data_IF_292270373959
#
_entry.id   IF_292270373959
#
_cell.length_a   1.000
_cell.length_b   1.000
_cell.length_c   1.000
_cell.angle_alpha   90.00
_cell.angle_beta   90.00
_cell.angle_gamma   90.00
#
_symmetry.space_group_name_H-M   'P 1'
#
loop_
_entity.id
_entity.type
_entity.pdbx_description
1 polymer ?
#
# COMPACT_ATOMS: atom_id res chain seq x y z
N UNK A 1 -27.99 -17.98 -3.24
CA UNK A 1 -27.71 -16.69 -3.95
C UNK A 1 -26.59 -16.00 -3.11
N UNK A 2 -27.37 -15.41 -2.01
CA UNK A 2 -26.37 -14.54 -1.01
C UNK A 2 -24.53 -15.46 -0.53
N UNK A 3 -24.74 -16.50 -0.38
CA UNK A 3 -23.49 -17.51 -0.13
C UNK A 3 -22.45 -16.46 -1.66
N UNK A 4 -22.79 -16.37 -2.85
CA UNK A 4 -21.82 -16.32 -3.83
C UNK A 4 -21.27 -14.31 -3.62
N UNK A 5 -22.89 -13.90 -3.73
CA UNK A 5 -22.51 -12.10 -3.43
C UNK A 5 -21.85 -10.98 -2.38
N UNK A 6 -22.46 -11.93 -1.10
CA UNK A 6 -22.37 -10.94 0.01
C UNK A 6 -20.68 -11.66 0.84
N UNK A 7 -20.08 -10.41 1.22
CA UNK A 7 -19.22 -10.72 2.19
C UNK A 7 -19.22 -11.77 3.62
N UNK A 8 -21.02 -11.76 3.86
CA UNK A 8 -20.88 -12.21 5.31
C UNK A 8 -20.94 -13.67 5.36
N UNK A 9 -20.59 -14.59 4.66
CA UNK A 9 -20.22 -15.84 4.96
C UNK A 9 -18.82 -16.12 4.68
N UNK A 10 -18.05 -14.95 5.03
CA UNK A 10 -16.73 -15.15 4.47
C UNK A 10 -15.66 -15.27 5.90
N UNK A 11 -16.09 -15.20 7.07
CA UNK A 11 -15.73 -15.32 8.49
C UNK A 11 -16.40 -16.28 9.29
N UNK A 12 -16.78 -17.04 8.57
CA UNK A 12 -17.16 -18.51 9.58
C UNK A 12 -16.05 -19.39 10.15
N UNK A 13 -16.71 -19.62 11.26
CA UNK A 13 -15.81 -21.07 12.12
C UNK A 13 -15.75 -22.25 11.22
N UNK A 14 -14.94 -22.92 11.77
CA UNK A 14 -15.25 -24.42 10.92
C UNK A 14 -16.26 -25.16 11.20
N UNK A 15 -17.43 -25.19 12.54
CA UNK A 15 -18.44 -25.63 12.67
C UNK A 15 -19.89 -24.80 11.52
N UNK A 16 -19.47 -23.62 11.43
CA UNK A 16 -20.57 -23.32 10.73
C UNK A 16 -20.26 -23.24 8.85
N UNK A 17 -18.72 -23.62 8.58
CA UNK A 17 -18.44 -24.34 7.20
C UNK A 17 -19.08 -25.10 7.07
N UNK A 18 -18.81 -26.50 7.82
CA UNK A 18 -19.65 -27.57 7.83
C UNK A 18 -20.98 -27.94 7.83
N UNK A 19 -21.69 -26.89 8.55
CA UNK A 19 -22.95 -26.59 8.67
C UNK A 19 -23.53 -26.01 7.29
N UNK A 20 -23.16 -25.75 6.19
CA UNK A 20 -23.87 -25.64 4.67
C UNK A 20 -23.51 -26.52 4.50
N UNK A 21 -22.75 -27.74 4.22
CA UNK A 21 -22.35 -28.79 3.61
C UNK A 21 -23.45 -30.16 4.13
N UNK A 22 -23.61 -30.27 2.99
CA UNK A 22 -25.35 -31.56 2.89
C UNK A 22 -25.19 -32.56 3.44
N UNK A 23 -25.44 -32.50 4.89
CA UNK A 23 -25.10 -34.20 5.76
C UNK A 23 -26.72 -35.37 5.15
N UNK A 24 -26.76 -36.10 4.62
CA UNK A 24 -27.27 -36.82 4.00
C UNK A 24 -26.77 -38.89 4.95
N UNK A 25 -27.39 -39.73 4.20
CA UNK A 25 -27.23 -41.02 4.17
C UNK A 25 -26.23 -41.55 2.89
N UNK A 26 -25.61 -40.30 2.37
CA UNK A 26 -25.09 -41.07 1.74
C UNK A 26 -23.35 -41.06 1.97
N UNK A 27 -22.52 -40.60 0.88
CA UNK A 27 -20.92 -40.26 1.42
C UNK A 27 -21.08 -39.08 2.24
N UNK A 28 -20.13 -39.00 2.98
CA UNK A 28 -19.58 -37.41 3.08
C UNK A 28 -19.50 -36.17 2.12
N UNK A 29 -20.10 -35.11 2.10
CA UNK A 29 -19.41 -34.46 1.29
C UNK A 29 -18.44 -33.61 1.56
N UNK A 30 -17.55 -33.24 1.06
CA UNK A 30 -16.48 -32.62 1.39
C UNK A 30 -16.46 -31.44 0.77
N UNK A 31 -17.19 -31.23 0.23
CA UNK A 31 -17.10 -29.44 -0.76
C UNK A 31 -18.36 -29.57 -1.37
N UNK A 32 -18.80 -28.12 -1.58
CA UNK A 32 -20.08 -27.11 -2.25
C UNK A 32 -19.12 -26.52 -3.34
N UNK A 33 -20.22 -26.32 -4.18
CA UNK A 33 -20.13 -24.95 -4.78
C UNK A 33 -21.90 -24.41 -5.58
N UNK A 34 -21.39 -22.94 -5.71
CA UNK A 34 -22.62 -22.83 -5.87
C UNK A 34 -22.17 -21.66 -7.29
N UNK A 35 -22.75 -21.74 -8.73
CA UNK A 35 -22.54 -20.97 -9.84
C UNK A 35 -23.40 -20.01 -10.05
N UNK A 36 -23.21 -18.82 -10.11
CA UNK A 36 -24.29 -17.92 -10.86
C UNK A 36 -23.53 -17.32 -12.66
N UNK A 37 -24.03 -17.16 -13.33
CA UNK A 37 -24.73 -17.07 -14.46
C UNK A 37 -25.12 -15.28 -14.64
N UNK A 38 -24.19 -14.67 -14.88
CA UNK A 38 -24.82 -13.12 -14.78
C UNK A 38 -24.74 -12.79 -16.41
N UNK A 39 -25.91 -11.93 -17.15
CA UNK A 39 -25.93 -11.26 -18.15
C UNK A 39 -25.61 -10.14 -18.39
N UNK A 40 -24.74 -9.83 -19.29
CA UNK A 40 -23.73 -8.89 -19.07
C UNK A 40 -23.83 -8.14 -20.42
N UNK A 41 -25.25 -8.19 -20.90
CA UNK A 41 -25.05 -7.33 -22.25
C UNK A 41 -25.24 -5.80 -22.53
N UNK A 42 -25.07 -5.48 -21.23
CA UNK A 42 -25.15 -3.88 -20.95
C UNK A 42 -23.48 -3.30 -20.66
N UNK A 43 -22.40 -4.55 -20.28
CA UNK A 43 -20.84 -3.83 -20.52
C UNK A 43 -20.79 -3.16 -18.76
N UNK A 44 -21.57 -3.61 -17.78
CA UNK A 44 -21.56 -3.07 -16.18
C UNK A 44 -20.73 -3.89 -15.56
N UNK A 45 -20.66 -5.08 -16.26
CA UNK A 45 -19.52 -5.48 -15.55
C UNK A 45 -18.20 -5.93 -16.64
N UNK A 46 -16.95 -5.02 -16.01
CA UNK A 46 -15.82 -4.84 -17.33
C UNK A 46 -15.10 -6.26 -17.82
N UNK A 47 -16.18 -6.50 -18.59
CA UNK A 47 -15.13 -8.12 -18.70
C UNK A 47 -15.73 -8.22 -20.71
N UNK A 48 -15.28 -8.25 -21.52
CA UNK A 48 -15.70 -8.34 -23.12
C UNK A 48 -16.08 -9.69 -23.24
N UNK A 49 -17.60 -10.22 -22.58
CA UNK A 49 -18.29 -11.18 -22.39
C UNK A 49 -20.02 -10.63 -22.28
N UNK A 50 -20.80 -11.56 -23.14
CA UNK A 50 -22.18 -11.16 -22.64
C UNK A 50 -22.40 -11.91 -21.30
N UNK A 51 -21.83 -12.90 -21.34
CA UNK A 51 -22.39 -13.89 -19.84
C UNK A 51 -20.97 -14.35 -19.39
N UNK A 52 -20.80 -13.28 -17.46
CA UNK A 52 -19.85 -13.68 -17.10
C UNK A 52 -20.54 -14.95 -16.09
N UNK A 53 -19.61 -15.95 -15.56
CA UNK A 53 -19.76 -16.68 -14.44
C UNK A 53 -19.24 -16.88 -13.34
N UNK A 54 -19.62 -16.59 -12.58
CA UNK A 54 -19.22 -16.17 -10.94
C UNK A 54 -19.67 -17.68 -10.34
N UNK A 55 -18.58 -18.37 -9.71
CA UNK A 55 -18.62 -19.16 -8.80
C UNK A 55 -17.44 -19.50 -7.42
N UNK A 56 -18.54 -19.60 -7.09
CA UNK A 56 -17.71 -20.14 -5.01
C UNK A 56 -18.03 -21.66 -4.85
N UNK A 57 -17.02 -22.09 -4.60
CA UNK A 57 -16.38 -23.32 -3.91
C UNK A 57 -15.88 -22.99 -2.22
N UNK A 58 -16.98 -23.61 -1.43
CA UNK A 58 -16.27 -23.84 -0.13
C UNK A 58 -16.33 -25.84 -0.07
N UNK A 59 -15.08 -25.59 1.12
CA UNK A 59 -14.84 -26.58 1.64
C UNK A 59 -14.80 -26.25 2.86
N UNK A 60 -13.84 -27.52 3.85
CA UNK A 60 -13.64 -27.59 5.23
C UNK A 60 -12.56 -26.56 5.69
N UNK A 61 -12.15 -26.04 4.85
CA UNK A 61 -10.79 -25.19 5.38
C UNK A 61 -10.79 -24.26 4.62
N UNK A 62 -10.98 -23.56 3.31
CA UNK A 62 -10.87 -22.53 2.02
C UNK A 62 -12.02 -22.70 1.27
N UNK A 63 -12.20 -21.37 0.90
CA UNK A 63 -12.83 -20.74 -0.23
C UNK A 63 -12.27 -20.45 -1.24
N UNK A 64 -13.20 -21.07 -2.29
CA UNK A 64 -11.81 -20.73 -3.91
C UNK A 64 -13.33 -20.16 -4.91
N UNK A 65 -12.82 -18.90 -5.08
CA UNK A 65 -13.59 -18.02 -6.61
C UNK A 65 -12.98 -18.29 -7.62
N UNK A 66 -14.21 -18.52 -8.45
CA UNK A 66 -14.00 -18.85 -10.16
C UNK A 66 -14.83 -17.70 -10.71
N UNK A 67 -14.03 -17.22 -11.70
CA UNK A 67 -14.16 -16.74 -12.76
C UNK A 67 -14.23 -16.50 -13.87
N UNK A 68 -15.57 -17.52 -14.85
CA UNK A 68 -15.36 -17.79 -16.19
C UNK A 68 -13.93 -18.77 -16.26
N UNK A 69 -14.25 -19.53 -14.90
CA UNK A 69 -13.23 -20.92 -14.93
C UNK A 69 -11.81 -20.52 -14.16
N UNK A 70 -11.36 -19.29 -14.64
CA UNK A 70 -10.23 -18.67 -13.51
C UNK A 70 -10.55 -18.92 -11.89
N UNK A 71 -9.61 -19.29 -11.78
CA UNK A 71 -9.24 -19.11 -10.07
C UNK A 71 -9.08 -17.43 -9.81
N UNK A 72 -9.53 -16.68 -8.95
CA UNK A 72 -9.37 -15.15 -8.51
C UNK A 72 -9.37 -15.17 -7.44
N UNK A 73 -8.86 -13.68 -6.63
CA UNK A 73 -9.07 -13.61 -5.04
C UNK A 73 -10.69 -13.05 -4.70
N UNK A 74 -10.97 -13.28 -3.57
CA UNK A 74 -12.05 -12.54 -3.29
C UNK A 74 -12.11 -11.33 -3.41
N UNK A 75 -10.97 -10.64 -2.74
CA UNK A 75 -10.52 -9.28 -3.19
C UNK A 75 -11.40 -8.61 -4.77
N UNK A 76 -10.48 -9.36 -5.72
CA UNK A 76 -11.13 -8.78 -6.78
C UNK A 76 -12.27 -9.27 -7.09
N UNK A 77 -13.04 -10.28 -6.60
CA UNK A 77 -14.58 -10.44 -7.32
C UNK A 77 -15.19 -9.34 -5.95
N UNK A 78 -14.84 -9.12 -5.17
CA UNK A 78 -15.84 -7.88 -4.32
C UNK A 78 -15.18 -6.65 -5.07
N UNK A 79 -14.20 -6.45 -5.74
CA UNK A 79 -14.29 -5.20 -6.46
C UNK A 79 -14.77 -5.12 -8.12
N UNK A 80 -14.76 -6.30 -8.85
CA UNK A 80 -15.85 -6.48 -9.77
C UNK A 80 -16.99 -6.42 -9.66
N UNK A 81 -17.61 -6.63 -8.24
CA UNK A 81 -19.08 -6.58 -8.08
C UNK A 81 -19.40 -5.24 -8.21
N UNK A 82 -18.31 -4.31 -6.88
CA UNK A 82 -18.60 -2.76 -6.56
C UNK A 82 -18.85 -2.56 -7.96
N UNK A 83 -17.61 -2.45 -9.05
CA UNK A 83 -17.50 -1.70 -10.50
C UNK A 83 -19.16 -2.30 -11.30
N UNK A 84 -19.66 -3.59 -10.80
CA UNK A 84 -21.08 -3.94 -11.47
C UNK A 84 -22.12 -2.61 -10.48
N UNK A 85 -21.79 -2.12 -9.50
CA UNK A 85 -23.34 -1.39 -8.88
C UNK A 85 -23.55 -2.33 -7.64
N UNK A 86 -23.31 -3.55 -7.18
CA UNK A 86 -23.16 -3.97 -6.17
C UNK A 86 -22.57 -3.71 -5.16
N UNK A 87 -22.83 -2.81 -3.87
CA UNK A 87 -22.18 -2.34 -2.89
C UNK A 87 -22.21 -3.62 -1.96
N UNK A 88 -20.44 -3.51 -1.53
CA UNK A 88 -20.37 -4.48 -0.92
C UNK A 88 -20.31 -4.04 0.52
N UNK A 89 -20.54 -3.36 1.04
CA UNK A 89 -20.92 -3.01 2.58
C UNK A 89 -22.46 -2.63 3.14
N UNK A 90 -23.47 -2.69 1.87
CA UNK A 90 -24.67 -3.08 2.54
C UNK A 90 -25.58 -3.64 1.07
N UNK A 91 -25.99 -4.87 0.94
CA UNK A 91 -26.34 -5.24 -0.03
C UNK A 91 -27.70 -4.89 0.21
N UNK A 92 -28.53 -3.44 -0.32
CA UNK A 92 -30.07 -3.32 -0.16
C UNK A 92 -30.89 -4.06 -1.11
N UNK A 93 -30.15 -4.86 -2.02
CA UNK A 93 -30.39 -6.02 -2.64
C UNK A 93 -30.78 -6.99 -2.19
N UNK A 94 -30.45 -7.41 -0.57
CA UNK A 94 -30.80 -8.89 -0.50
C UNK A 94 -31.77 -7.89 0.65
N UNK A 95 -32.65 -8.80 1.16
CA UNK A 95 -34.11 -8.37 2.01
C UNK A 95 -34.29 -9.70 3.05
N UNK A 96 -33.53 -9.87 4.14
CA UNK A 96 -33.64 -10.94 5.03
C UNK A 96 -35.12 -11.30 5.86
N UNK A 97 -34.97 -11.81 6.44
CA UNK A 97 -36.11 -11.93 7.54
C UNK A 97 -35.79 -10.94 8.24
N UNK A 98 -36.91 -10.58 8.42
CA UNK A 98 -36.95 -9.35 10.21
C UNK A 98 -36.20 -7.89 9.46
N UNK A 99 -35.60 -7.98 8.87
CA UNK A 99 -34.72 -6.22 7.75
C UNK A 99 -35.43 -5.75 7.74
N UNK A 100 -37.30 -5.93 7.37
CA UNK A 100 -37.78 -4.54 7.19
C UNK A 100 -38.04 -4.40 8.62
N UNK A 101 -38.40 -5.15 9.58
CA UNK A 101 -38.78 -4.47 10.82
C UNK A 101 -37.57 -3.68 11.41
N UNK A 102 -36.15 -3.75 11.25
CA UNK A 102 -35.71 -3.65 11.63
C UNK A 102 -34.95 -1.53 11.27
N UNK A 103 -35.35 -1.80 9.94
CA UNK A 103 -35.47 -0.49 9.26
C UNK A 103 -36.15 0.14 9.04
N UNK A 104 -37.49 -0.34 10.25
CA UNK A 104 -38.55 0.64 10.01
C UNK A 104 -38.18 1.30 11.63
N UNK A 105 -37.40 0.38 12.91
CA UNK A 105 -37.56 1.06 14.13
C UNK A 105 -36.00 1.37 14.18
N UNK A 106 -35.15 1.57 13.43
CA UNK A 106 -33.65 1.61 13.21
C UNK A 106 -33.92 3.45 13.45
N UNK A 107 -32.70 3.99 14.04
CA UNK A 107 -32.46 5.37 14.43
C UNK A 107 -32.09 6.30 13.44
N UNK A 108 -32.30 7.28 12.98
CA UNK A 108 -32.18 8.19 12.18
C UNK A 108 -31.04 7.85 11.11
N UNK A 109 -29.20 8.34 12.18
CA UNK A 109 -28.34 7.83 11.91
C UNK A 109 -27.88 7.12 11.06
N UNK A 110 -28.81 5.82 11.82
CA UNK A 110 -28.11 4.02 10.71
C UNK A 110 -29.06 4.37 9.36
N UNK A 111 -30.52 5.16 9.57
CA UNK A 111 -31.40 5.38 7.99
C UNK A 111 -30.08 6.33 7.42
N UNK A 112 -29.58 7.27 7.95
CA UNK A 112 -28.50 8.58 7.22
C UNK A 112 -27.40 7.77 6.41
N UNK A 113 -26.97 6.54 7.12
CA UNK A 113 -25.60 5.40 7.32
C UNK A 113 -25.90 5.26 5.65
N UNK A 114 -27.65 4.02 5.59
CA UNK A 114 -27.99 3.80 4.32
C UNK A 114 -28.12 4.57 3.01
N UNK A 115 -28.70 5.50 3.17
CA UNK A 115 -29.06 6.37 2.22
C UNK A 115 -27.80 7.09 1.76
N UNK A 116 -26.50 7.45 2.44
CA UNK A 116 -25.19 7.84 2.21
C UNK A 116 -24.65 6.34 0.91
N UNK A 117 -25.02 5.44 1.50
CA UNK A 117 -24.11 4.37 0.95
C UNK A 117 -25.38 3.94 -0.33
N UNK A 118 -26.44 4.29 -0.78
CA UNK A 118 -27.18 4.08 -1.45
C UNK A 118 -26.72 5.36 -2.60
N UNK A 119 -26.44 6.50 -1.89
CA UNK A 119 -26.10 7.43 -3.14
C UNK A 119 -24.51 7.38 -3.27
N UNK A 120 -23.76 6.18 -3.26
CA UNK A 120 -22.52 5.80 -3.74
C UNK A 120 -21.68 6.74 -2.79
N UNK A 121 -21.59 8.07 -1.75
CA UNK A 121 -20.73 8.54 -1.41
C UNK A 121 -19.52 8.07 -0.61
N UNK A 122 -20.03 7.28 0.13
CA UNK A 122 -19.15 6.58 0.92
C UNK A 122 -17.76 6.07 0.21
N UNK A 123 -17.20 5.37 -0.93
CA UNK A 123 -16.35 5.28 -1.64
C UNK A 123 -15.33 6.37 -1.72
N UNK A 124 -16.10 7.45 -1.81
CA UNK A 124 -15.19 8.95 -2.34
C UNK A 124 -15.10 9.21 -0.79
N UNK A 125 -15.54 9.38 0.71
CA UNK A 125 -15.21 9.59 1.43
C UNK A 125 -13.97 8.52 2.07
N UNK A 126 -14.03 7.33 2.00
CA UNK A 126 -12.95 6.65 2.25
C UNK A 126 -11.88 6.62 1.88
N UNK A 127 -11.63 7.34 0.44
CA UNK A 127 -10.31 7.65 -0.75
C UNK A 127 -10.15 9.19 -0.02
N UNK A 128 -11.00 9.90 0.38
CA UNK A 128 -10.79 11.08 0.23
C UNK A 128 -9.85 11.12 2.35
N UNK A 129 -10.13 9.68 2.94
CA UNK A 129 -9.68 9.89 4.29
C UNK A 129 -8.09 10.10 4.09
N UNK A 130 -8.48 8.09 2.88
CA UNK A 130 -6.94 7.78 3.51
C UNK A 130 -5.60 8.47 2.32
N UNK A 131 -6.21 9.64 1.24
CA UNK A 131 -5.82 10.56 0.61
C UNK A 131 -5.04 11.32 1.56
N UNK A 132 -5.80 11.67 2.81
CA UNK A 132 -5.45 12.85 3.47
C UNK A 132 -4.33 12.80 4.19
N UNK A 133 -4.67 11.14 5.00
CA UNK A 133 -3.33 10.20 5.55
C UNK A 133 -2.34 10.25 5.28
N UNK A 134 -2.39 10.13 3.58
CA UNK A 134 -0.83 10.36 2.68
C UNK A 134 -0.60 11.35 3.02
N UNK A 135 -1.15 12.25 2.62
CA UNK A 135 -0.67 13.69 2.30
C UNK A 135 0.08 13.82 4.08
N UNK A 136 -0.43 13.54 5.05
CA UNK A 136 0.47 14.22 5.93
C UNK A 136 1.25 13.11 6.45
N UNK A 137 1.08 12.41 6.34
CA UNK A 137 2.96 11.37 6.09
C UNK A 137 3.74 11.94 5.35
N UNK A 138 3.47 12.08 4.19
CA UNK A 138 4.40 12.92 2.91
C UNK A 138 4.78 14.68 3.48
N UNK A 139 4.16 15.14 4.32
CA UNK A 139 4.35 16.73 4.56
C UNK A 139 5.61 16.24 5.83
N UNK A 140 5.90 15.15 6.82
CA UNK A 140 6.25 15.23 7.80
C UNK A 140 7.36 14.61 7.11
N UNK A 141 7.38 13.64 6.18
CA UNK A 141 8.41 13.41 5.25
C UNK A 141 9.20 14.31 4.62
N UNK A 142 8.62 15.72 3.76
CA UNK A 142 9.08 17.00 3.23
C UNK A 142 10.12 17.51 4.22
N UNK A 143 9.21 17.40 5.82
CA UNK A 143 9.90 18.23 6.95
C UNK A 143 11.25 17.52 7.10
N UNK A 144 11.36 16.73 7.63
CA UNK A 144 12.71 16.13 7.74
C UNK A 144 13.54 15.94 6.96
N UNK A 145 13.22 16.15 5.88
CA UNK A 145 14.48 16.14 4.37
C UNK A 145 14.54 17.45 4.08
N UNK A 146 13.74 18.47 4.67
CA UNK A 146 13.98 19.70 4.58
C UNK A 146 15.44 19.70 6.12
N UNK A 147 14.89 19.12 6.87
CA UNK A 147 15.98 19.60 7.98
C UNK A 147 17.74 18.66 7.35
N UNK A 148 17.34 18.04 7.13
CA UNK A 148 18.77 17.03 6.20
C UNK A 148 19.63 18.42 5.66
N UNK A 149 18.44 18.83 4.71
CA UNK A 149 19.26 19.53 3.62
C UNK A 149 19.71 21.25 4.48
N UNK A 150 19.51 21.10 5.74
CA UNK A 150 19.87 22.49 6.29
C UNK A 150 21.01 21.71 7.00
N UNK A 151 21.60 20.46 7.16
CA UNK A 151 22.51 19.65 7.85
C UNK A 151 23.41 20.11 6.69
N UNK A 152 23.79 19.62 5.63
CA UNK A 152 24.13 19.25 4.77
C UNK A 152 24.69 21.15 4.34
N UNK A 153 23.92 21.79 4.46
CA UNK A 153 24.54 22.81 3.66
C UNK A 153 25.44 23.86 5.02
N UNK A 154 25.04 23.37 6.37
CA UNK A 154 26.18 23.85 7.15
C UNK A 154 27.54 23.30 7.52
N UNK A 155 27.01 21.65 6.86
CA UNK A 155 28.33 21.12 6.62
C UNK A 155 29.32 21.18 5.34
N UNK A 156 28.78 21.71 4.31
CA UNK A 156 29.41 22.34 3.42
C UNK A 156 30.24 23.84 3.47
N UNK A 157 29.61 24.35 4.42
CA UNK A 157 29.86 25.88 4.77
C UNK A 157 31.45 25.33 5.76
N UNK A 158 31.17 23.98 6.82
CA UNK A 158 32.63 24.25 7.39
C UNK A 158 33.79 23.96 6.28
N UNK A 159 32.89 22.60 5.64
CA UNK A 159 34.02 21.95 4.58
C UNK A 159 35.00 23.12 3.68
N UNK A 160 34.08 24.00 3.10
CA UNK A 160 34.55 25.39 2.54
C UNK A 160 35.34 25.83 3.55
N UNK A 161 35.58 26.11 4.88
CA UNK A 161 36.51 27.03 5.52
C UNK A 161 37.35 26.10 5.94
N UNK A 162 37.19 24.82 6.12
CA UNK A 162 38.54 23.53 6.29
C UNK A 162 39.37 23.72 4.89
N UNK A 163 38.78 24.13 3.96
CA UNK A 163 39.76 23.78 2.40
C UNK A 163 40.43 25.28 2.62
N UNK A 164 39.82 26.47 2.64
CA UNK A 164 40.89 27.60 2.73
C UNK A 164 41.91 27.65 3.82
N UNK A 165 41.50 26.82 4.59
CA UNK A 165 42.66 26.90 6.03
C UNK A 165 43.77 25.87 5.40
N UNK A 166 43.73 24.51 4.85
CA UNK A 166 44.33 23.67 4.04
C UNK A 166 45.00 25.06 2.88
N UNK A 167 44.51 25.37 2.23
CA UNK A 167 45.07 25.97 1.10
C UNK A 167 46.35 26.90 1.73
N UNK A 168 46.25 28.06 2.64
CA UNK A 168 46.80 28.41 3.77
C UNK A 168 48.29 27.80 4.33
N UNK A 169 48.03 26.75 4.76
CA UNK A 169 48.86 25.76 5.51
C UNK A 169 49.66 25.09 4.23
N UNK A 170 49.19 24.78 2.99
CA UNK A 170 49.95 24.68 1.56
C UNK A 170 50.70 25.38 1.07
N UNK A 171 50.44 26.92 1.27
CA UNK A 171 51.57 27.80 1.02
C UNK A 171 52.19 28.37 1.84
N UNK A 172 52.46 28.39 3.03
CA UNK A 172 53.14 28.18 4.48
C UNK A 172 54.20 27.06 4.16
N UNK A 173 53.97 25.62 3.97
CA UNK A 173 54.19 24.76 4.10
C UNK A 173 55.29 24.73 2.74
N UNK A 174 54.95 25.27 1.73
CA UNK A 174 56.10 25.03 0.35
C UNK A 174 56.81 26.41 0.49
N UNK A 175 56.35 27.54 1.28
CA UNK A 175 57.35 28.68 1.68
C UNK A 175 58.29 28.07 2.59
N UNK A 176 58.41 27.10 3.74
CA UNK A 176 59.31 26.31 4.53
C UNK A 176 59.96 25.38 4.19
N UNK A 177 59.12 24.60 3.16
CA UNK A 177 60.41 23.12 2.18
C UNK A 177 61.44 24.26 1.35
N UNK A 178 61.08 25.40 0.87
CA UNK A 178 62.09 26.23 -0.07
C UNK A 178 63.01 26.79 0.91
N UNK A 179 62.85 27.66 2.02
CA UNK A 179 63.40 27.64 2.79
C UNK A 179 64.51 26.53 3.27
N UNK A 180 63.79 25.32 3.71
CA UNK A 180 64.90 24.50 3.91
C UNK A 180 65.62 23.72 3.77
N UNK A 181 65.34 23.83 2.07
CA UNK A 181 66.59 23.44 0.99
C UNK A 181 67.18 24.16 0.52
N UNK A 182 67.15 25.73 0.83
CA UNK A 182 68.01 26.93 0.56
C UNK A 182 69.15 26.51 1.88
N UNK A 183 68.63 26.25 2.85
CA UNK A 183 69.66 26.46 4.34
C UNK A 183 70.20 25.10 3.93
N UNK A 184 69.87 23.25 3.59
CA UNK A 184 70.35 22.70 3.11
C UNK A 184 71.50 22.32 1.91
N UNK A 185 71.60 23.56 0.92
CA UNK A 185 71.92 23.39 0.11
C UNK A 185 73.22 24.63 0.44
N UNK A 186 73.16 25.47 1.49
CA UNK A 186 74.62 26.42 2.07
C UNK A 186 75.07 25.31 3.25
N UNK A 187 74.35 24.91 3.54
CA UNK A 187 75.20 24.03 4.45
C UNK A 187 76.23 23.15 3.66
N UNK A 188 75.53 22.23 2.50
CA UNK A 188 76.13 21.32 1.65
C UNK A 188 77.50 22.29 0.58
N UNK A 189 77.08 23.51 0.09
CA UNK A 189 78.41 24.03 -0.02
C UNK A 189 79.64 24.31 0.65
N UNK A 190 79.05 24.92 1.81
CA UNK A 190 80.56 25.37 2.75
C UNK A 190 80.72 23.43 3.25
N UNK A 191 80.43 23.09 3.50
CA UNK A 191 80.67 21.61 3.87
C UNK A 191 82.27 21.49 2.47
N UNK A 192 81.45 21.52 1.18
CA UNK A 192 82.37 20.83 0.28
C UNK A 192 83.14 21.56 0.32
N UNK A 193 83.52 23.39 0.41
CA UNK A 193 84.25 24.44 0.35
C UNK A 193 85.65 23.48 1.38
N UNK A 194 85.65 23.12 2.75
CA UNK A 194 86.05 22.47 3.71
C UNK A 194 86.70 21.26 3.30
N UNK A 195 86.27 20.73 2.26
CA UNK A 195 86.72 19.04 1.57
C UNK A 195 87.90 19.38 0.38
N UNK A 196 87.54 20.61 -0.02
CA UNK A 196 88.70 21.04 -1.34
C UNK A 196 89.76 21.35 -0.85
N UNK A 197 89.65 22.19 0.80
CA UNK A 197 90.76 23.45 1.70
C UNK A 197 91.95 21.87 2.11
#
# INVERSE_FOLDING_TARGET
>A
IQFVLSDEFSHMRPDQRQALLHEGTGPRVISAFVEIIFDNSDNRIPIEKDEVVLRRVIGSKKDQYFLDKKMVTKTDVMNLLESAGFSRSNPYYIVKQGKINQMATAPDSQRLKLLREVAGTKVYDERKEESNAILTETDGKREKISDLLKYIEERLNTLEGEKEELKEYQKWDKMRRSLEYTIHDHELKDTRKKLDE
#
